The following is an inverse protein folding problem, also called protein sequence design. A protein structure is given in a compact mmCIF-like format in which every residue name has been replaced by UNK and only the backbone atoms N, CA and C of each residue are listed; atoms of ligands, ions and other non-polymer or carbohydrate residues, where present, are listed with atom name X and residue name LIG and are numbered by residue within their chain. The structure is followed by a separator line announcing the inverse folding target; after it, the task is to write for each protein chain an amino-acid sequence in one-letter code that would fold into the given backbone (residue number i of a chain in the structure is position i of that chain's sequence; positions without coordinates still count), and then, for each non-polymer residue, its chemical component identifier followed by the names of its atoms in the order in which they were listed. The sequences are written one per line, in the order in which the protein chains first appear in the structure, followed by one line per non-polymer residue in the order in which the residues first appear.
data_IF_532416882435
#
_entry.id   IF_532416882435
#
_cell.length_a   1.000
_cell.length_b   1.000
_cell.length_c   1.000
_cell.angle_alpha   90.00
_cell.angle_beta   90.00
_cell.angle_gamma   90.00
#
_symmetry.space_group_name_H-M   'P 1'
#
loop_
_entity.id
_entity.type
_entity.pdbx_description
1 polymer ?
#
# COMPACT_ATOMS: atom_id res chain seq x y z
N UNK A 1 25.10 2.85 -19.89
CA UNK A 1 23.97 2.16 -19.02
C UNK A 1 23.28 1.70 -19.49
N UNK A 2 22.44 0.41 -19.62
CA UNK A 2 21.27 0.04 -20.19
C UNK A 2 20.49 -0.46 -19.01
N UNK A 3 19.69 0.52 -19.17
CA UNK A 3 18.53 0.72 -18.42
C UNK A 3 17.53 -0.58 -18.56
N UNK A 4 17.55 -1.55 -18.38
CA UNK A 4 16.91 -2.98 -18.39
C UNK A 4 15.97 -2.23 -18.32
N UNK A 5 14.85 -2.07 -19.09
CA UNK A 5 12.92 -2.01 -18.49
C UNK A 5 12.69 -2.94 -18.12
N UNK A 6 12.55 -3.62 -17.09
CA UNK A 6 12.55 -4.37 -16.31
C UNK A 6 10.66 -4.51 -16.64
N UNK A 7 10.30 -5.62 -17.37
CA UNK A 7 8.98 -5.84 -17.69
C UNK A 7 8.06 -5.90 -16.07
N UNK A 8 7.07 -5.14 -16.14
CA UNK A 8 6.20 -5.06 -15.08
C UNK A 8 5.56 -6.78 -14.43
N UNK A 9 6.12 -6.95 -13.13
CA UNK A 9 5.72 -8.32 -12.94
C UNK A 9 4.65 -8.57 -12.62
N UNK A 10 3.35 -7.36 -11.70
CA UNK A 10 2.33 -7.01 -11.56
C UNK A 10 1.73 -5.65 -11.43
N UNK A 11 1.19 -6.00 -11.33
CA UNK A 11 0.18 -3.97 -11.66
C UNK A 11 -1.08 -4.32 -11.08
N UNK A 12 -1.72 -3.43 -10.26
CA UNK A 12 -3.01 -2.42 -9.17
C UNK A 12 -3.20 -1.68 -9.74
N UNK A 13 -4.41 -1.25 -9.72
CA UNK A 13 -4.76 0.60 -10.09
C UNK A 13 -5.68 0.87 -8.66
N UNK A 14 -5.36 2.37 -8.51
CA UNK A 14 -5.88 2.99 -6.84
C UNK A 14 -7.00 3.80 -7.60
N UNK A 15 -7.88 3.52 -7.09
CA UNK A 15 -9.57 4.57 -7.56
C UNK A 15 -9.70 5.16 -6.46
N UNK A 16 -9.60 6.40 -5.91
CA UNK A 16 -9.79 7.59 -5.18
C UNK A 16 -11.60 7.30 -5.62
N UNK A 17 -11.97 7.24 -4.42
CA UNK A 17 -13.88 7.23 -3.83
C UNK A 17 -13.93 8.33 -3.24
N UNK A 18 -14.76 9.47 -4.14
CA UNK A 18 -15.29 10.58 -2.92
C UNK A 18 -16.50 10.05 -2.83
N UNK A 19 -16.23 9.97 -1.08
CA UNK A 19 -17.44 9.79 -0.19
C UNK A 19 -17.01 10.90 0.90
N UNK A 20 -17.87 10.42 2.15
CA UNK A 20 -17.66 11.35 3.40
C UNK A 20 -16.59 10.92 3.79
N UNK A 21 -16.08 9.40 3.81
CA UNK A 21 -14.79 9.31 4.51
C UNK A 21 -13.92 8.69 2.82
N UNK A 22 -12.53 9.06 3.10
CA UNK A 22 -11.68 8.96 2.04
C UNK A 22 -11.31 7.65 1.77
N UNK A 23 -11.92 6.97 0.97
CA UNK A 23 -11.89 5.90 0.70
C UNK A 23 -11.19 5.13 -0.31
N UNK A 24 -9.90 4.19 -0.61
CA UNK A 24 -9.28 4.39 -1.97
C UNK A 24 -10.05 2.62 -2.28
N UNK A 25 -10.51 2.01 -3.77
CA UNK A 25 -10.36 0.81 -4.04
C UNK A 25 -8.42 0.68 -4.95
N UNK A 26 -8.48 -0.68 -4.69
CA UNK A 26 -7.41 -1.35 -5.21
C UNK A 26 -7.70 -2.53 -6.09
N UNK A 27 -7.78 -1.98 -7.51
CA UNK A 27 -8.47 -3.75 -8.60
C UNK A 27 -7.01 -3.49 -9.35
N UNK A 28 -7.82 -5.16 -9.85
CA UNK A 28 -7.02 -5.61 -10.83
C UNK A 28 -7.06 -4.66 -12.55
N UNK A 29 -6.12 -4.72 -12.73
CA UNK A 29 -5.55 -3.55 -14.26
C UNK A 29 -6.93 -3.24 -15.51
N UNK A 30 -8.10 -5.09 -15.21
CA UNK A 30 -9.30 -5.28 -15.93
C UNK A 30 -10.01 -4.47 -14.91
N UNK A 31 -10.28 -3.61 -13.95
CA UNK A 31 -10.83 -3.48 -13.17
C UNK A 31 -12.27 -4.04 -12.89
N UNK A 32 -11.92 -5.40 -13.04
CA UNK A 32 -12.73 -6.82 -12.71
C UNK A 32 -12.98 -7.29 -11.55
N UNK A 33 -11.93 -6.88 -10.33
CA UNK A 33 -11.93 -7.39 -9.40
C UNK A 33 -11.15 -6.31 -8.26
N UNK A 34 -11.75 -6.14 -7.39
CA UNK A 34 -11.64 -5.59 -6.27
C UNK A 34 -10.42 -6.33 -5.03
N UNK A 35 -9.09 -5.61 -5.00
CA UNK A 35 -8.56 -6.50 -4.19
C UNK A 35 -8.32 -6.21 -3.02
N UNK A 36 -8.54 -4.48 -2.86
CA UNK A 36 -7.93 -4.17 -1.53
C UNK A 36 -8.77 -2.75 -1.19
N UNK A 37 -9.40 -2.64 -0.09
CA UNK A 37 -9.83 -1.22 0.45
C UNK A 37 -9.09 -0.62 1.17
N UNK A 38 -8.96 0.86 0.83
CA UNK A 38 -8.20 1.55 2.06
C UNK A 38 -9.04 2.49 2.77
N UNK A 39 -9.41 2.65 3.83
CA UNK A 39 -10.17 3.36 5.00
C UNK A 39 -9.28 4.50 5.12
N UNK A 40 -9.76 5.86 5.61
CA UNK A 40 -9.07 6.56 6.40
C UNK A 40 -10.23 7.49 7.06
N UNK A 41 -9.59 7.38 8.96
CA UNK A 41 -10.84 8.62 9.41
C UNK A 41 -10.21 9.56 9.50
N UNK A 42 -11.00 10.79 9.28
CA UNK A 42 -11.42 12.31 9.31
C UNK A 42 -10.83 12.39 10.88
N UNK A 43 -11.14 11.66 11.90
CA UNK A 43 -10.96 12.04 13.15
C UNK A 43 -9.65 11.62 13.88
N UNK A 44 -9.32 10.50 13.59
CA UNK A 44 -7.53 10.21 13.74
C UNK A 44 -6.73 9.47 12.59
N UNK A 45 -5.77 10.37 12.11
CA UNK A 45 -5.23 10.05 11.40
C UNK A 45 -4.53 8.98 11.39
N UNK A 46 -5.10 8.02 10.68
CA UNK A 46 -5.34 6.50 10.44
C UNK A 46 -5.71 5.71 8.77
N UNK A 47 -5.32 4.87 8.52
CA UNK A 47 -5.10 4.25 8.24
C UNK A 47 -5.47 2.91 8.02
N UNK A 48 -6.10 2.44 7.17
CA UNK A 48 -6.85 0.95 7.39
C UNK A 48 -7.00 -0.47 5.71
N UNK A 49 -5.89 -0.86 5.92
CA UNK A 49 -5.83 -1.28 4.44
C UNK A 49 -6.50 -2.96 4.47
N UNK A 50 -7.87 -3.28 4.16
CA UNK A 50 -8.44 -4.57 4.06
C UNK A 50 -8.28 -5.18 2.51
N UNK A 51 -7.70 -6.53 2.69
CA UNK A 51 -7.79 -7.33 1.29
C UNK A 51 -9.00 -8.16 1.17
N UNK A 52 -9.22 -8.25 -0.09
CA UNK A 52 -10.51 -9.32 -0.44
C UNK A 52 -10.04 -10.60 -0.84
N UNK A 53 -10.17 -11.68 -0.62
CA UNK A 53 -9.69 -12.59 -0.82
C UNK A 53 -10.09 -13.68 -2.17
N UNK A 54 -10.90 -13.09 -2.94
CA UNK A 54 -11.92 -13.50 -3.91
C UNK A 54 -13.12 -12.52 -4.00
N UNK A 55 -13.69 -12.39 -5.26
CA UNK A 55 -14.79 -11.19 -5.23
C UNK A 55 -16.07 -11.89 -4.97
N UNK A 56 -16.78 -10.95 -4.55
CA UNK A 56 -18.17 -11.04 -4.54
C UNK A 56 -18.60 -11.17 -5.89
N UNK A 57 -18.61 -12.05 -6.43
CA UNK A 57 -19.52 -12.00 -7.98
C UNK A 57 -21.28 -11.77 -7.23
N UNK A 58 -21.67 -10.69 -7.93
CA UNK A 58 -23.67 -11.11 -7.95
C UNK A 58 -23.53 -12.15 -9.02
N UNK A 59 -23.16 -13.43 -8.98
CA UNK A 59 -23.74 -14.85 -9.63
C UNK A 59 -22.45 -15.46 -9.83
N UNK A 60 -23.06 -16.82 -9.24
CA UNK A 60 -22.97 -18.07 -9.13
C UNK A 60 -21.75 -18.60 -9.57
N UNK A 61 -20.47 -19.01 -9.24
CA UNK A 61 -20.92 -20.69 -9.26
C UNK A 61 -18.88 -21.07 -8.82
N UNK A 62 -19.23 -22.22 -8.29
CA UNK A 62 -18.60 -23.19 -7.50
C UNK A 62 -17.09 -23.02 -8.49
N UNK A 63 -15.97 -23.10 -8.28
CA UNK A 63 -14.66 -24.17 -8.99
C UNK A 63 -13.68 -24.44 -7.94
N UNK A 64 -13.96 -25.51 -7.43
CA UNK A 64 -12.52 -25.70 -6.48
C UNK A 64 -11.39 -25.77 -6.96
N UNK A 65 -9.92 -25.36 -6.71
CA UNK A 65 -8.68 -26.48 -7.21
C UNK A 65 -7.62 -26.15 -5.83
N UNK A 66 -7.39 -27.40 -5.50
CA UNK A 66 -6.07 -27.91 -5.04
C UNK A 66 -5.13 -27.20 -5.65
N UNK A 67 -4.21 -26.88 -4.94
CA UNK A 67 -2.81 -26.74 -4.85
C UNK A 67 -2.15 -26.08 -3.72
N UNK A 68 -1.32 -27.95 -2.97
CA UNK A 68 -0.54 -27.65 -1.74
C UNK A 68 0.71 -28.15 -2.71
N UNK A 69 1.78 -27.41 -2.48
CA UNK A 69 3.28 -27.84 -2.18
C UNK A 69 4.50 -26.86 -2.96
N UNK A 70 4.62 -26.00 -1.74
CA UNK A 70 6.04 -25.67 -1.38
C UNK A 70 6.60 -25.36 -0.06
N UNK A 71 6.60 -26.15 1.16
CA UNK A 71 6.85 -24.94 2.37
C UNK A 71 8.53 -24.49 2.30
N UNK A 72 8.15 -23.20 2.61
CA UNK A 72 8.97 -22.21 3.06
C UNK A 72 8.86 -20.81 3.15
N UNK A 73 7.82 -20.55 4.27
CA UNK A 73 7.29 -19.20 4.61
C UNK A 73 6.40 -18.69 3.93
N UNK A 74 5.28 -19.38 4.31
CA UNK A 74 3.94 -19.27 3.75
C UNK A 74 2.84 -18.05 5.09
N UNK A 75 3.21 -16.85 4.48
CA UNK A 75 1.82 -16.24 5.25
C UNK A 75 0.51 -16.14 4.96
N UNK A 76 0.37 -16.29 3.73
CA UNK A 76 -1.18 -16.99 3.57
C UNK A 76 -1.55 -18.16 4.43
N UNK A 77 -0.26 -18.96 5.22
CA UNK A 77 -0.68 -20.16 6.16
C UNK A 77 -1.29 -19.71 7.69
N UNK A 78 -0.21 -18.36 7.82
CA UNK A 78 -0.73 -17.94 9.17
C UNK A 78 -2.06 -16.90 9.24
N UNK A 79 -2.23 -16.43 8.23
CA UNK A 79 -3.47 -15.71 7.74
C UNK A 79 -4.67 -16.80 7.91
N UNK A 80 -4.29 -17.87 7.55
CA UNK A 80 -5.60 -19.19 7.69
C UNK A 80 -5.87 -19.18 9.13
N UNK A 81 -4.55 -19.55 10.08
CA UNK A 81 -5.08 -20.18 11.19
C UNK A 81 -5.80 -19.25 12.06
N UNK A 82 -5.68 -17.32 12.09
CA UNK A 82 -6.36 -16.85 12.82
C UNK A 82 -7.47 -16.22 12.52
N UNK A 83 -8.24 -17.24 11.01
CA UNK A 83 -9.79 -17.44 11.12
C UNK A 83 -10.44 -18.13 11.84
N UNK A 84 -9.75 -19.16 12.99
CA UNK A 84 -10.54 -19.89 13.61
C UNK A 84 -10.94 -20.18 14.90
N UNK A 85 -10.62 -18.35 15.62
CA UNK A 85 -11.22 -18.20 16.64
C UNK A 85 -11.94 -17.08 17.30
N UNK A 86 -12.70 -16.43 16.45
CA UNK A 86 -13.66 -15.66 16.62
C UNK A 86 -15.28 -16.04 15.94
N UNK A 87 -15.86 -16.21 16.75
CA UNK A 87 -17.38 -16.38 16.86
C UNK A 87 -18.32 -16.18 15.36
N UNK A 88 -19.38 -16.50 15.04
CA UNK A 88 -20.82 -15.91 14.38
C UNK A 88 -20.50 -14.49 14.21
N UNK A 89 -20.18 -14.26 12.52
CA UNK A 89 -20.79 -13.40 11.98
C UNK A 89 -20.54 -13.14 9.92
N UNK A 90 -21.40 -13.57 9.19
CA UNK A 90 -21.71 -13.62 8.16
C UNK A 90 -19.96 -13.32 7.31
N UNK A 91 -19.70 -14.41 6.68
CA UNK A 91 -18.74 -14.19 6.12
C UNK A 91 -18.01 -13.79 4.84
N UNK A 92 -17.05 -12.11 5.54
CA UNK A 92 -16.94 -11.49 4.83
C UNK A 92 -15.23 -12.19 4.48
N UNK A 93 -15.14 -12.30 3.10
CA UNK A 93 -14.09 -12.85 2.72
C UNK A 93 -12.33 -11.38 2.95
N UNK A 94 -13.27 -10.56 3.63
CA UNK A 94 -12.39 -9.99 4.31
C UNK A 94 -11.21 -9.43 5.26
N UNK A 95 -10.12 -9.50 4.89
CA UNK A 95 -9.00 -9.40 5.63
C UNK A 95 -8.17 -8.22 5.56
N UNK A 96 -8.03 -8.00 7.12
CA UNK A 96 -7.33 -6.20 7.82
C UNK A 96 -6.07 -6.59 7.07
N UNK A 97 -5.49 -6.09 6.53
CA UNK A 97 -3.83 -6.38 6.15
C UNK A 97 -3.43 -6.08 7.15
N UNK A 98 -3.45 -4.73 7.35
CA UNK A 98 -2.46 -3.96 8.52
C UNK A 98 -3.69 -2.46 9.19
N UNK A 99 -2.94 -1.66 9.74
CA UNK A 99 -3.36 -0.36 10.11
C UNK A 99 -2.14 0.69 10.27
N UNK A 100 -1.75 1.61 9.57
CA UNK A 100 -0.76 2.77 10.25
C UNK A 100 -1.10 3.50 10.97
N UNK A 101 -0.93 4.21 11.87
CA UNK A 101 -1.03 5.65 12.38
C UNK A 101 -0.07 6.61 12.66
N UNK A 102 -0.65 7.81 12.11
CA UNK A 102 0.72 8.85 11.97
C UNK A 102 0.76 9.99 13.43
N UNK A 103 1.75 10.54 13.60
CA UNK A 103 1.98 11.07 15.18
C UNK A 103 2.10 12.43 14.25
N UNK A 104 1.22 13.50 14.95
CA UNK A 104 0.79 14.70 14.89
C UNK A 104 2.38 15.75 15.19
N UNK A 105 3.27 15.08 16.13
CA UNK A 105 4.36 15.62 16.87
C UNK A 105 5.90 14.84 15.76
N UNK A 106 5.78 14.38 14.72
CA UNK A 106 6.45 13.47 14.33
C UNK A 106 6.08 13.10 13.06
N UNK A 107 7.47 13.26 12.20
CA UNK A 107 7.51 12.44 11.00
C UNK A 107 7.71 10.95 10.79
N UNK A 108 6.85 9.83 11.99
CA UNK A 108 7.34 8.42 11.90
C UNK A 108 5.48 8.25 11.81
N UNK A 109 5.39 7.02 11.16
CA UNK A 109 4.08 6.36 10.86
C UNK A 109 4.54 5.18 11.20
N UNK A 110 4.03 4.60 12.18
CA UNK A 110 4.04 3.14 13.01
C UNK A 110 2.87 2.18 11.93
N UNK A 111 2.84 1.53 11.77
CA UNK A 111 2.66 0.58 10.45
C UNK A 111 2.16 -0.91 11.59
N UNK A 112 1.10 -1.31 12.02
CA UNK A 112 1.25 -2.94 12.64
C UNK A 112 0.11 -3.77 11.07
N UNK A 113 1.01 -4.61 10.99
CA UNK A 113 0.40 -5.60 10.51
C UNK A 113 -0.17 -6.79 11.19
N UNK A 114 -1.69 -7.44 10.35
CA UNK A 114 -2.46 -8.11 11.52
C UNK A 114 -1.91 -9.58 11.00
N UNK A 115 -0.35 -10.09 10.73
CA UNK A 115 0.32 -11.08 10.87
C UNK A 115 1.34 -10.68 12.36
N UNK A 116 0.89 -9.81 13.19
CA UNK A 116 1.37 -9.71 14.35
C UNK A 116 2.95 -8.97 14.11
N UNK A 117 3.12 -8.25 13.20
CA UNK A 117 4.48 -7.66 12.51
C UNK A 117 4.30 -6.19 12.64
N UNK A 118 4.86 -5.24 13.41
CA UNK A 118 4.94 -4.06 13.12
C UNK A 118 6.03 -3.23 12.51
N UNK A 119 6.77 -2.56 11.58
CA UNK A 119 7.75 -1.40 11.72
C UNK A 119 6.99 -0.19 11.71
N UNK A 120 8.38 0.71 11.71
CA UNK A 120 8.15 1.82 11.55
C UNK A 120 8.48 2.55 10.22
N UNK A 121 7.85 3.38 9.54
CA UNK A 121 7.98 4.34 8.44
C UNK A 121 8.93 5.40 9.33
N UNK A 122 9.99 6.29 8.56
CA UNK A 122 10.67 7.11 9.37
C UNK A 122 11.35 8.21 7.74
N UNK A 123 11.22 9.50 8.35
CA UNK A 123 12.57 9.99 7.41
C UNK A 123 13.84 9.42 7.90
N UNK A 124 14.97 8.85 6.98
CA UNK A 124 16.16 8.91 6.96
C UNK A 124 17.11 10.41 8.31
N UNK A 125 16.71 11.68 7.68
CA UNK A 125 17.19 12.77 8.14
C UNK A 125 15.70 13.63 8.45
N UNK A 126 15.84 14.88 8.41
CA UNK A 126 14.63 16.00 8.98
C UNK A 126 14.55 16.71 7.95
N UNK A 127 15.14 16.52 6.86
CA UNK A 127 15.18 17.28 5.19
C UNK A 127 14.52 16.29 4.40
N UNK A 128 14.82 15.46 4.34
CA UNK A 128 14.37 14.05 3.71
C UNK A 128 12.74 14.28 3.55
N UNK A 129 12.20 13.92 2.25
CA UNK A 129 10.62 13.58 2.07
C UNK A 129 10.78 12.06 1.67
N UNK A 130 11.86 11.51 2.09
CA UNK A 130 11.53 9.63 1.94
C UNK A 130 10.93 9.26 3.52
N UNK A 131 10.46 7.68 3.00
CA UNK A 131 10.12 7.75 4.07
C UNK A 131 10.84 5.64 4.03
N UNK A 132 11.47 5.67 4.97
CA UNK A 132 12.73 4.01 4.98
C UNK A 132 11.89 3.49 6.39
N UNK A 133 11.48 1.89 6.20
CA UNK A 133 11.11 1.21 7.02
C UNK A 133 11.94 -0.32 6.52
N UNK A 134 12.53 -0.91 7.44
CA UNK A 134 12.53 -2.17 7.88
C UNK A 134 11.70 -3.07 7.09
N UNK A 135 11.74 -4.07 5.99
CA UNK A 135 10.55 -5.21 5.93
C UNK A 135 11.77 -6.28 6.04
N UNK A 136 10.44 -7.44 5.89
CA UNK A 136 10.54 -9.04 6.67
C UNK A 136 10.87 -9.51 5.71
N UNK A 137 10.79 -9.01 4.56
CA UNK A 137 11.18 -9.30 2.88
C UNK A 137 12.68 -9.43 2.93
N UNK A 138 13.22 -10.24 2.21
CA UNK A 138 14.66 -10.81 1.84
C UNK A 138 15.17 -9.81 1.06
N UNK A 139 14.47 -8.10 1.02
CA UNK A 139 15.36 -7.44 0.01
C UNK A 139 15.04 -6.36 1.35
N UNK A 140 15.17 -6.90 2.52
CA UNK A 140 15.72 -5.95 4.01
C UNK A 140 15.32 -4.62 3.96
N UNK A 141 16.14 -3.40 4.26
CA UNK A 141 15.66 -1.72 4.28
C UNK A 141 14.66 -1.35 2.75
N UNK A 142 13.44 -0.91 3.02
CA UNK A 142 12.92 -0.39 2.05
C UNK A 142 12.67 1.23 1.87
N UNK A 143 12.70 2.05 1.34
CA UNK A 143 12.37 3.13 1.28
C UNK A 143 11.45 3.44 -0.22
N UNK A 144 10.74 4.84 0.11
CA UNK A 144 9.49 5.45 -0.40
C UNK A 144 10.50 6.72 -0.81
N UNK A 145 10.46 6.77 -1.67
CA UNK A 145 11.04 8.09 -2.51
C UNK A 145 10.04 8.95 -3.43
N UNK A 146 10.35 10.28 -3.67
CA UNK A 146 9.53 11.08 -4.99
C UNK A 146 10.29 10.72 -6.44
N UNK A 147 9.63 10.25 -7.28
CA UNK A 147 10.02 9.48 -8.78
C UNK A 147 11.32 10.88 -8.78
N UNK A 148 11.15 12.31 -9.26
CA UNK A 148 11.75 13.14 -10.14
C UNK A 148 13.55 13.71 -9.07
N UNK A 149 13.60 12.99 -8.26
CA UNK A 149 14.90 13.21 -7.44
C UNK A 149 14.72 14.39 -6.49
N UNK A 150 16.05 14.81 -6.04
CA UNK A 150 15.78 16.11 -5.06
C UNK A 150 14.94 17.48 -5.54
N UNK A 151 15.22 17.49 -7.10
CA UNK A 151 14.12 19.38 -7.55
C UNK A 151 12.32 18.47 -7.73
N UNK A 152 12.64 17.15 -7.67
CA UNK A 152 10.61 16.57 -8.69
C UNK A 152 10.08 15.98 -7.85
N UNK A 153 9.89 16.01 -6.27
CA UNK A 153 9.08 15.97 -4.82
C UNK A 153 7.84 17.11 -5.24
N UNK A 154 8.42 17.82 -5.95
CA UNK A 154 7.25 19.53 -5.81
C UNK A 154 6.87 19.41 -7.27
N UNK A 155 7.21 18.52 -8.15
CA UNK A 155 6.69 18.49 -9.89
C UNK A 155 5.68 17.27 -9.76
N UNK A 156 6.17 15.95 -9.31
CA UNK A 156 5.49 14.57 -9.07
C UNK A 156 5.11 14.07 -7.76
N UNK A 157 3.68 13.61 -8.28
CA UNK A 157 3.63 12.82 -6.56
C UNK A 157 3.73 11.05 -6.81
N UNK A 158 4.83 10.79 -7.54
CA UNK A 158 5.14 9.77 -8.09
C UNK A 158 5.98 9.18 -7.19
N UNK A 159 5.79 7.80 -6.62
CA UNK A 159 6.95 7.40 -5.88
C UNK A 159 7.16 6.18 -6.17
N UNK A 160 8.98 5.95 -5.82
CA UNK A 160 9.55 4.74 -5.98
C UNK A 160 9.86 4.13 -4.71
N UNK A 161 9.66 2.50 -4.91
CA UNK A 161 10.36 1.98 -3.28
C UNK A 161 11.62 1.10 -3.98
N UNK A 162 12.51 2.13 -2.95
CA UNK A 162 13.84 1.35 -3.67
C UNK A 162 14.27 0.12 -2.23
N UNK A 163 15.27 -0.51 -2.48
CA UNK A 163 15.52 -1.71 -1.66
C UNK A 163 17.21 -0.75 -1.26
N UNK A 164 17.80 -1.96 -0.32
CA UNK A 164 18.98 -1.36 0.61
C UNK A 164 19.77 -1.23 -0.43
N UNK A 165 20.01 -1.46 -1.50
CA UNK A 165 21.21 -1.56 -2.61
C UNK A 165 20.75 -0.94 -3.61
N UNK A 166 19.39 0.22 -3.36
CA UNK A 166 19.20 1.16 -4.44
C UNK A 166 18.03 0.71 -5.53
N UNK A 167 18.37 -0.31 -5.86
CA UNK A 167 17.28 -1.27 -6.77
C UNK A 167 16.01 -0.86 -6.81
N UNK A 168 15.01 -0.22 -7.65
CA UNK A 168 13.66 0.02 -7.50
C UNK A 168 12.84 -1.34 -7.87
N UNK A 169 12.37 -1.63 -6.43
CA UNK A 169 11.04 -3.12 -6.22
C UNK A 169 9.72 -2.81 -6.89
N UNK A 170 8.84 -1.63 -6.45
CA UNK A 170 7.73 -1.00 -6.75
C UNK A 170 7.83 0.19 -7.06
N UNK A 171 6.83 0.47 -7.78
CA UNK A 171 6.57 2.35 -8.58
C UNK A 171 5.12 2.47 -8.15
N UNK A 172 4.68 3.96 -7.92
CA UNK A 172 3.58 4.47 -7.62
C UNK A 172 3.08 5.81 -8.59
N UNK A 173 2.31 5.59 -9.54
CA UNK A 173 2.01 6.56 -10.60
C UNK A 173 0.90 7.27 -10.27
N UNK A 174 0.53 8.70 -9.83
CA UNK A 174 -0.56 9.38 -9.98
C UNK A 174 -1.07 9.12 -11.36
N UNK A 175 -2.24 9.00 -11.08
CA UNK A 175 -2.95 9.25 -12.88
C UNK A 175 -3.37 10.60 -13.04
N UNK A 176 -2.85 11.54 -13.79
CA UNK A 176 -3.45 12.91 -14.18
C UNK A 176 -4.66 12.60 -15.30
N UNK A 177 -5.57 13.60 -15.12
CA UNK A 177 -6.70 13.21 -15.80
C UNK A 177 -6.90 13.56 -17.48
N UNK A 178 -5.97 13.49 -18.14
CA UNK A 178 -5.90 13.32 -19.24
C UNK A 178 -5.65 11.53 -20.24
N UNK A 179 -4.98 11.30 -19.73
CA UNK A 179 -4.63 9.71 -20.00
C UNK A 179 -4.66 8.89 -19.64
N UNK A 180 -5.44 8.82 -18.05
CA UNK A 180 -5.37 7.52 -16.91
C UNK A 180 -6.75 7.50 -16.51
N UNK A 181 -7.81 8.17 -17.15
CA UNK A 181 -9.24 8.19 -16.12
C UNK A 181 -9.17 8.73 -15.20
N UNK A 182 -7.90 9.06 -14.20
CA UNK A 182 -7.83 9.12 -13.15
C UNK A 182 -7.39 8.45 -12.27
N UNK A 183 -7.30 7.02 -12.59
CA UNK A 183 -7.19 5.90 -11.59
C UNK A 183 -5.42 6.25 -11.78
N UNK A 184 -4.56 5.99 -9.92
CA UNK A 184 -3.19 6.00 -10.27
C UNK A 184 -3.30 4.32 -10.30
N UNK A 185 -1.44 4.11 -10.39
CA UNK A 185 -1.47 2.84 -10.56
C UNK A 185 0.18 2.66 -9.44
N UNK A 186 -0.12 0.86 -8.97
CA UNK A 186 0.82 0.29 -8.16
C UNK A 186 1.77 -0.80 -9.34
N UNK A 187 2.68 -0.33 -9.58
CA UNK A 187 3.45 -1.61 -10.46
C UNK A 187 4.77 -2.34 -9.69
N UNK A 188 4.65 -3.70 -9.76
CA UNK A 188 5.77 -4.05 -8.79
C UNK A 188 6.79 -4.81 -10.35
N UNK A 189 7.95 -4.77 -9.65
CA UNK A 189 9.05 -4.68 -10.96
C UNK A 189 10.13 -6.39 -9.97
N UNK A 190 9.64 -6.59 -8.82
CA UNK A 190 10.66 -7.81 -8.76
C UNK A 190 9.42 -8.70 -8.31
N UNK A 191 9.76 -9.97 -8.53
CA UNK A 191 8.86 -11.57 -8.32
C UNK A 191 8.30 -11.41 -7.22
N UNK A 192 6.91 -11.66 -7.30
CA UNK A 192 6.18 -11.71 -5.95
C UNK A 192 6.73 -12.78 -4.47
N UNK A 193 7.09 -12.12 -3.79
CA UNK A 193 7.44 -12.89 -2.38
C UNK A 193 6.01 -12.77 -1.46
N UNK A 194 6.15 -13.80 -0.97
CA UNK A 194 4.79 -13.85 0.05
C UNK A 194 4.60 -12.92 0.73
N UNK A 195 3.49 -12.26 0.64
CA UNK A 195 2.92 -11.14 0.89
C UNK A 195 3.23 -9.78 0.98
N UNK A 196 4.26 -9.57 0.11
CA UNK A 196 5.29 -8.52 -0.31
C UNK A 196 4.20 -7.30 -1.26
N UNK A 197 3.18 -7.85 -1.82
CA UNK A 197 2.08 -6.81 -2.00
C UNK A 197 1.30 -6.67 -1.72
N UNK A 198 1.18 -6.87 0.01
CA UNK A 198 0.34 -6.20 1.05
C UNK A 198 1.00 -5.32 1.49
N UNK A 199 2.37 -5.74 1.78
CA UNK A 199 3.50 -4.45 2.65
C UNK A 199 3.38 -3.36 1.48
N UNK A 200 3.98 -3.66 0.45
CA UNK A 200 3.90 -2.47 -0.77
C UNK A 200 2.65 -1.52 -0.76
N UNK A 201 1.29 -1.96 -0.54
CA UNK A 201 0.26 -1.46 -0.45
C UNK A 201 0.30 -0.80 0.89
N UNK A 202 0.31 -1.88 1.57
CA UNK A 202 0.21 -0.56 3.40
C UNK A 202 0.99 0.39 3.36
N UNK A 203 2.32 -0.16 2.70
CA UNK A 203 2.95 1.02 3.22
C UNK A 203 3.51 2.44 1.91
N UNK A 204 2.42 2.26 0.65
CA UNK A 204 2.62 3.17 -0.02
C UNK A 204 1.30 4.15 0.48
N UNK A 205 -0.06 3.50 0.70
CA UNK A 205 -0.56 4.29 1.23
C UNK A 205 -0.99 4.96 2.23
N UNK A 206 0.11 4.66 3.28
CA UNK A 206 0.11 4.96 4.49
C UNK A 206 1.37 6.39 3.84
N UNK A 207 2.44 6.05 3.48
CA UNK A 207 3.39 7.29 2.58
C UNK A 207 2.40 8.71 1.95
N UNK A 208 1.24 8.10 1.06
CA UNK A 208 0.44 9.04 0.33
C UNK A 208 -0.58 9.69 1.42
N UNK A 209 -1.20 9.04 2.56
CA UNK A 209 -2.22 9.59 3.34
C UNK A 209 -1.30 10.97 4.28
N UNK A 210 0.28 10.08 4.35
CA UNK A 210 0.54 11.03 5.58
C UNK A 210 1.21 12.09 4.86
N UNK A 211 1.82 12.10 3.63
CA UNK A 211 1.73 13.56 2.88
C UNK A 211 0.84 14.49 2.80
N UNK A 212 -1.05 13.96 2.64
CA UNK A 212 -1.87 14.22 2.58
C UNK A 212 -2.49 15.71 3.63
N UNK A 213 -1.95 14.61 5.22
CA UNK A 213 -2.25 15.37 6.39
C UNK A 213 -1.08 16.01 6.44
N UNK A 214 0.22 15.71 6.57
CA UNK A 214 1.35 17.04 6.45
C UNK A 214 0.99 18.18 5.84
N UNK A 215 0.41 18.22 4.33
CA UNK A 215 0.05 19.19 3.50
C UNK A 215 -1.21 19.63 4.02
N UNK A 216 -1.89 19.21 4.78
CA UNK A 216 -3.57 19.42 5.36
C UNK A 216 -3.01 20.88 6.31
N UNK A 217 -2.09 20.25 7.27
CA UNK A 217 -1.70 20.88 8.36
C UNK A 217 -0.81 22.11 7.97
N UNK A 218 0.09 21.83 7.14
CA UNK A 218 0.92 23.06 6.75
C UNK A 218 0.07 24.51 5.87
N UNK A 219 -1.02 23.91 5.41
CA UNK A 219 -1.69 24.86 4.49
C UNK A 219 -3.05 25.59 5.88
N UNK A 220 -3.05 24.82 6.37
CA UNK A 220 -3.73 25.91 7.87
C UNK A 220 -2.97 26.20 8.53
N UNK A 221 -2.13 25.91 9.21
CA UNK A 221 -1.11 26.92 9.37
C UNK A 221 -0.72 28.17 8.71
N UNK A 222 -0.64 28.38 7.47
CA UNK A 222 -0.45 29.50 6.85
C UNK A 222 -1.91 30.07 6.28
N UNK A 223 -2.86 29.59 6.43
CA UNK A 223 -4.11 30.26 5.87
C UNK A 223 -4.93 31.17 7.26
N UNK A 224 -4.25 30.86 8.77
CA UNK A 224 -4.84 31.83 10.17
C UNK A 224 -3.94 33.03 10.75
N UNK A 225 -3.02 33.68 9.47
CA UNK A 225 -2.68 35.03 9.67
C UNK A 225 -3.27 35.96 8.90
#
# INVERSE_FOLDING_TARGET
MNNTVGYPVRQVHVIKRESWTLSYKITTPDETSILYTVQTSNGHPEVTVIRHLTPVPNNSQQASSTSRLSGQFSLSSLLRAHSQQQGDSQYSNDYVVGTARFHSLSSKIDVNLSTNHAFQMKRPDPFSSTRRFESLTPLGTLEWRSDGGALGSLITSNLKLVDGTGRTVAKYEKGSGLVSRGSSTITMLVPELDGFLDIVIMSCMATIEYRRVENKAASEAVGGV
#
